data_IF_315115596746
#
_entry.id   IF_315115596746
#
_cell.length_a   1.000
_cell.length_b   1.000
_cell.length_c   1.000
_cell.angle_alpha   90.00
_cell.angle_beta   90.00
_cell.angle_gamma   90.00
#
_symmetry.space_group_name_H-M   'P 1'
#
loop_
_entity.id
_entity.type
_entity.pdbx_description
1 polymer ?
#
# COMPACT_ATOMS: atom_id res chain seq x y z
N UNK A 1 63.40 6.75 -46.04
CA UNK A 1 61.90 7.86 -45.25
C UNK A 1 60.52 6.68 -44.84
N UNK A 2 60.39 6.84 -44.19
CA UNK A 2 58.86 6.11 -43.44
C UNK A 2 57.91 6.40 -43.85
N UNK A 3 56.95 5.61 -44.11
CA UNK A 3 55.71 5.66 -44.41
C UNK A 3 54.69 6.02 -42.99
N UNK A 4 53.83 6.74 -43.27
CA UNK A 4 52.62 7.00 -41.95
C UNK A 4 51.19 7.00 -42.11
N UNK A 5 50.41 5.81 -42.09
CA UNK A 5 49.52 6.07 -41.98
C UNK A 5 48.48 6.29 -40.87
N UNK A 6 47.41 6.92 -41.25
CA UNK A 6 47.05 7.34 -40.39
C UNK A 6 45.89 6.55 -39.85
N UNK A 7 45.52 5.65 -38.88
CA UNK A 7 44.34 4.68 -38.39
C UNK A 7 42.97 6.08 -37.76
N UNK A 8 42.10 6.05 -38.75
CA UNK A 8 40.92 6.04 -37.84
C UNK A 8 40.40 5.59 -37.18
N UNK A 9 40.29 5.95 -35.69
CA UNK A 9 38.98 5.03 -34.42
C UNK A 9 37.71 5.61 -34.92
N UNK A 10 36.71 4.29 -35.23
CA UNK A 10 35.39 4.90 -35.34
C UNK A 10 34.99 4.56 -34.12
N UNK A 11 34.34 5.75 -33.19
CA UNK A 11 33.71 5.25 -31.89
C UNK A 11 32.24 4.46 -32.25
N UNK A 12 31.96 3.70 -31.83
CA UNK A 12 30.89 2.51 -31.81
C UNK A 12 29.79 3.46 -30.25
N UNK A 13 28.71 4.02 -31.05
CA UNK A 13 28.06 4.55 -30.00
C UNK A 13 27.15 3.18 -29.47
N UNK A 14 27.36 2.48 -28.63
CA UNK A 14 25.96 1.51 -27.98
C UNK A 14 25.06 2.30 -27.69
N UNK A 15 24.07 2.59 -28.22
CA UNK A 15 22.59 2.70 -27.10
C UNK A 15 22.03 1.83 -26.56
N UNK A 16 22.07 2.14 -25.38
CA UNK A 16 21.18 1.05 -24.34
C UNK A 16 19.97 1.32 -24.50
N UNK A 17 18.76 0.91 -25.08
CA UNK A 17 17.79 0.79 -25.26
C UNK A 17 17.10 0.25 -23.85
N UNK A 18 16.71 1.06 -22.48
CA UNK A 18 16.30 0.87 -21.77
C UNK A 18 14.59 0.38 -21.92
N UNK A 19 14.07 -1.06 -21.98
CA UNK A 19 13.00 -1.53 -21.55
C UNK A 19 12.38 -0.78 -20.47
N UNK A 20 11.50 0.17 -20.74
CA UNK A 20 10.49 0.26 -19.88
C UNK A 20 9.32 -0.90 -20.09
N UNK A 21 9.87 -1.70 -19.06
CA UNK A 21 8.89 -2.58 -18.60
C UNK A 21 7.44 -1.93 -17.96
N UNK A 22 6.20 -2.40 -19.06
CA UNK A 22 5.05 -1.77 -18.69
C UNK A 22 4.64 -2.74 -17.35
N UNK A 23 4.49 -2.26 -16.39
CA UNK A 23 3.66 -2.79 -15.38
C UNK A 23 2.57 -3.15 -15.73
N UNK A 24 2.46 -4.78 -15.19
CA UNK A 24 0.29 -5.00 -15.15
C UNK A 24 0.29 -4.52 -14.80
N UNK A 25 -1.48 -4.48 -14.76
CA UNK A 25 -2.51 -3.10 -14.76
C UNK A 25 -2.85 -4.23 -12.90
N UNK A 26 -2.47 -3.10 -12.33
CA UNK A 26 -2.92 -3.60 -10.89
C UNK A 26 -3.97 -3.60 -10.71
N UNK A 27 -4.83 -4.72 -10.24
CA UNK A 27 -5.99 -5.07 -9.80
C UNK A 27 -6.71 -4.32 -8.71
N UNK A 28 -7.80 -3.28 -9.13
CA UNK A 28 -8.66 -2.17 -8.36
C UNK A 28 -8.15 -2.37 -6.31
N UNK A 29 -8.12 -1.70 -5.86
CA UNK A 29 -8.34 -1.59 -4.41
C UNK A 29 -9.84 -2.36 -3.88
N UNK A 30 -10.66 -1.51 -4.99
CA UNK A 30 -12.03 -1.55 -4.42
C UNK A 30 -12.72 -3.04 -4.43
N UNK A 31 -12.91 -3.42 -3.49
CA UNK A 31 -13.77 -5.02 -3.32
C UNK A 31 -13.45 -5.70 -2.03
N UNK A 32 -14.00 -6.89 -1.56
CA UNK A 32 -13.94 -7.64 -0.43
C UNK A 32 -12.64 -8.28 -0.09
N UNK A 33 -12.24 -8.07 1.10
CA UNK A 33 -10.57 -8.85 1.15
C UNK A 33 -10.61 -9.34 2.62
N UNK A 34 -10.44 -11.17 2.72
CA UNK A 34 -10.03 -11.52 3.71
C UNK A 34 -8.76 -10.89 4.30
N UNK A 35 -9.07 -10.63 5.83
CA UNK A 35 -7.75 -10.27 6.50
C UNK A 35 -7.50 -10.92 7.91
N UNK A 36 -6.68 -10.79 8.74
CA UNK A 36 -6.29 -11.12 9.60
C UNK A 36 -7.56 -10.75 10.78
N UNK A 37 -8.30 -9.42 10.71
CA UNK A 37 -9.35 -9.30 11.75
C UNK A 37 -10.50 -9.23 10.80
N UNK A 38 -10.90 -10.46 10.23
CA UNK A 38 -11.97 -10.44 9.28
C UNK A 38 -12.11 -10.12 8.26
N UNK A 39 -13.05 -10.18 7.53
CA UNK A 39 -13.66 -9.39 6.10
C UNK A 39 -13.74 -8.13 6.23
N UNK A 40 -13.12 -7.76 5.22
CA UNK A 40 -13.28 -6.28 5.39
C UNK A 40 -13.46 -5.77 3.49
N UNK A 41 -14.04 -4.80 3.55
CA UNK A 41 -15.04 -4.11 2.47
C UNK A 41 -14.16 -2.78 1.68
N UNK A 42 -13.34 -2.84 0.90
CA UNK A 42 -12.85 -1.71 0.70
C UNK A 42 -13.26 -0.95 -0.30
N UNK A 43 -12.83 0.31 -0.85
CA UNK A 43 -13.33 1.27 -1.67
C UNK A 43 -12.32 2.29 -1.77
N UNK A 44 -11.64 2.11 -3.02
CA UNK A 44 -10.51 3.68 -3.72
C UNK A 44 -11.75 4.24 -4.50
N UNK A 45 -11.52 5.40 -3.98
CA UNK A 45 -12.38 7.14 -4.37
C UNK A 45 -11.62 7.70 -5.41
N UNK A 46 -11.65 8.97 -5.69
CA UNK A 46 -10.86 9.72 -6.40
C UNK A 46 -9.35 9.91 -6.12
N UNK A 47 -8.44 10.36 -6.48
CA UNK A 47 -7.10 10.95 -6.15
C UNK A 47 -6.55 10.18 -5.19
N UNK A 48 -6.84 8.54 -5.27
CA UNK A 48 -6.36 7.62 -4.68
C UNK A 48 -6.84 7.89 -2.61
N UNK A 49 -8.03 8.07 -2.53
CA UNK A 49 -9.07 7.92 -1.33
C UNK A 49 -9.00 6.77 -1.39
N UNK A 50 -9.10 6.62 -0.21
CA UNK A 50 -9.34 5.15 0.74
C UNK A 50 -10.15 4.89 1.43
N UNK A 51 -11.69 4.08 1.32
CA UNK A 51 -12.26 3.78 2.75
C UNK A 51 -12.77 2.28 2.97
N UNK A 52 -12.58 1.88 3.85
CA UNK A 52 -13.41 0.44 3.80
C UNK A 52 -13.59 0.15 5.17
N UNK A 53 -14.90 -0.78 5.44
CA UNK A 53 -15.69 -1.23 6.76
C UNK A 53 -15.29 -2.82 6.83
N UNK A 54 -15.66 -3.12 8.11
CA UNK A 54 -15.44 -4.88 8.66
C UNK A 54 -16.34 -4.41 9.87
N UNK A 55 -16.84 -5.97 10.02
CA UNK A 55 -17.81 -6.33 10.76
C UNK A 55 -17.51 -5.82 12.48
N UNK A 56 -16.50 -6.18 13.05
CA UNK A 56 -16.17 -5.92 13.88
C UNK A 56 -15.95 -4.30 14.87
N UNK A 57 -16.67 -4.62 15.54
CA UNK A 57 -16.48 -3.42 16.59
C UNK A 57 -17.31 -2.02 15.49
N UNK A 58 -17.74 -2.00 14.55
CA UNK A 58 -18.30 -0.97 13.75
C UNK A 58 -17.11 -0.23 12.99
N UNK A 59 -16.18 -1.18 12.82
CA UNK A 59 -14.54 -1.20 11.98
C UNK A 59 -14.80 -0.37 11.10
N UNK A 60 -14.05 0.67 10.77
CA UNK A 60 -13.82 1.64 9.45
C UNK A 60 -12.40 1.73 9.49
N UNK A 61 -11.90 2.25 7.82
CA UNK A 61 -10.86 1.99 7.60
C UNK A 61 -10.82 3.64 6.77
N UNK A 62 -10.05 4.73 6.78
CA UNK A 62 -10.10 5.74 6.35
C UNK A 62 -8.32 6.25 5.97
N UNK A 63 -7.98 6.58 4.68
CA UNK A 63 -6.26 6.88 4.08
C UNK A 63 -6.19 7.54 2.53
N UNK A 64 -4.93 7.06 2.00
CA UNK A 64 -4.88 6.71 0.85
C UNK A 64 -3.86 6.04 0.56
N UNK A 65 -3.93 5.51 -0.77
CA UNK A 65 -3.25 4.76 -1.32
C UNK A 65 -2.41 5.71 -2.77
N UNK A 66 -1.08 5.68 -2.35
CA UNK A 66 -0.32 5.68 -2.90
C UNK A 66 1.63 4.74 -3.22
N UNK A 67 1.69 4.47 -4.74
CA UNK A 67 2.57 3.64 -5.02
C UNK A 67 2.07 2.19 -4.48
N UNK A 68 1.49 1.76 -4.40
CA UNK A 68 1.11 0.23 -3.98
C UNK A 68 0.84 0.24 -2.48
N UNK A 69 1.05 1.31 -1.85
CA UNK A 69 0.91 1.39 -0.31
C UNK A 69 -0.20 2.17 0.42
N UNK A 70 -1.08 1.42 0.81
CA UNK A 70 -2.09 2.34 1.74
C UNK A 70 -1.54 2.66 3.34
N UNK A 71 -2.22 3.77 3.28
CA UNK A 71 -1.63 4.33 4.85
C UNK A 71 -2.82 4.87 5.13
N UNK A 72 -3.04 5.31 6.55
CA UNK A 72 -4.43 5.62 6.89
C UNK A 72 -4.68 5.41 8.88
N UNK A 73 -6.07 5.23 8.60
CA UNK A 73 -6.13 4.79 10.02
C UNK A 73 -7.35 3.44 10.12
N UNK A 74 -7.22 2.55 11.14
CA UNK A 74 -8.80 2.14 11.64
C UNK A 74 -9.33 2.81 12.79
N UNK A 75 -10.55 2.59 12.65
CA UNK A 75 -11.60 3.46 14.00
C UNK A 75 -12.58 2.32 14.48
N UNK A 76 -12.35 2.08 15.24
CA UNK A 76 -14.07 1.20 15.85
C UNK A 76 -14.34 1.91 17.24
N UNK A 77 -15.84 1.65 17.05
CA UNK A 77 -16.93 2.01 18.07
C UNK A 77 -16.21 1.70 19.49
N UNK A 78 -15.63 0.39 19.42
CA UNK A 78 -14.39 -0.14 20.90
C UNK A 78 -13.05 -0.64 20.76
N UNK A 79 -12.60 -0.46 21.78
CA UNK A 79 -11.25 -1.44 21.38
C UNK A 79 -10.25 -1.06 22.97
N UNK A 80 -9.54 -2.34 22.90
CA UNK A 80 -8.99 -2.39 24.15
C UNK A 80 -8.24 -1.14 24.56
N UNK A 81 -7.91 -0.38 23.65
CA UNK A 81 -7.18 1.02 24.10
C UNK A 81 -8.19 2.76 23.60
N UNK A 82 -8.19 3.12 24.72
CA UNK A 82 -8.52 4.43 24.41
C UNK A 82 -7.46 5.84 23.92
N UNK A 83 -7.52 6.36 22.79
CA UNK A 83 -6.73 7.70 22.26
C UNK A 83 -6.78 9.02 23.21
N UNK A 84 -6.45 9.97 23.15
CA UNK A 84 -6.49 11.47 23.47
C UNK A 84 -7.79 11.77 22.98
N UNK A 85 -7.65 11.65 21.24
CA UNK A 85 -8.01 12.52 20.41
C UNK A 85 -8.67 11.39 19.88
N UNK A 86 -10.11 11.92 19.01
CA UNK A 86 -11.26 11.25 18.20
C UNK A 86 -10.52 11.45 16.99
N UNK A 87 -11.39 10.26 16.37
CA UNK A 87 -11.09 9.90 14.67
C UNK A 87 -12.62 9.78 14.52
N UNK A 88 -13.36 9.58 13.23
CA UNK A 88 -14.27 9.36 12.63
C UNK A 88 -15.93 9.28 13.80
N UNK A 89 -15.66 10.25 14.97
CA UNK A 89 -16.35 10.26 16.10
C UNK A 89 -15.54 9.69 17.39
N UNK A 90 -14.72 8.28 17.07
CA UNK A 90 -14.96 7.40 18.04
C UNK A 90 -13.01 7.61 19.01
N UNK A 91 -12.99 7.32 20.08
CA UNK A 91 -11.68 7.54 20.34
C UNK A 91 -10.77 6.08 20.45
N UNK A 92 -11.43 5.49 19.97
CA UNK A 92 -10.86 3.87 19.42
C UNK A 92 -10.56 3.99 18.48
N UNK A 93 -9.04 4.14 17.97
CA UNK A 93 -8.76 4.32 16.58
C UNK A 93 -7.10 4.12 16.72
N UNK A 94 -6.47 3.68 15.33
CA UNK A 94 -4.68 3.30 15.19
C UNK A 94 -4.50 3.68 13.99
N UNK A 95 -3.20 3.51 13.54
CA UNK A 95 -2.56 3.65 12.12
C UNK A 95 -2.86 2.61 11.52
N UNK A 96 -2.61 2.20 10.02
CA UNK A 96 -2.46 1.41 9.51
C UNK A 96 -1.71 1.81 8.32
N UNK A 97 -0.80 1.05 7.69
CA UNK A 97 -0.32 0.68 6.58
C UNK A 97 -0.05 -0.48 5.99
N UNK A 98 -0.35 -0.60 4.89
CA UNK A 98 -0.67 -2.37 4.15
C UNK A 98 0.00 -1.71 2.98
N UNK A 99 0.89 -2.88 2.25
CA UNK A 99 1.88 -3.02 0.84
C UNK A 99 1.33 -3.88 0.43
N UNK A 100 0.71 -3.38 -0.61
CA UNK A 100 0.03 -4.51 -1.78
C UNK A 100 0.65 -5.16 -2.37
N UNK A 101 1.03 -6.73 -2.80
CA UNK A 101 1.42 -7.13 -3.60
C UNK A 101 1.81 -6.33 -4.84
N UNK A 102 2.55 -7.20 -6.04
CA UNK A 102 2.61 -6.87 -7.22
C UNK A 102 1.19 -7.46 -8.18
N UNK A 103 0.68 -8.38 -7.75
CA UNK A 103 -0.32 -8.82 -7.94
C UNK A 103 -1.72 -8.60 -7.96
N UNK A 104 -1.90 -7.29 -7.32
CA UNK A 104 -2.91 -6.38 -6.45
C UNK A 104 -3.72 -7.70 -5.76
N UNK A 105 -3.47 -8.48 -4.90
CA UNK A 105 -4.46 -9.68 -5.03
C UNK A 105 -4.33 -10.04 -3.29
N UNK A 106 -3.10 -9.22 -2.88
CA UNK A 106 -3.30 -9.41 -1.10
C UNK A 106 -2.27 -8.69 -0.91
N UNK A 107 -2.02 -7.93 0.26
CA UNK A 107 -1.37 -7.54 1.03
C UNK A 107 -0.02 -7.96 2.45
N UNK A 108 0.79 -7.31 2.74
CA UNK A 108 1.38 -7.32 4.01
C UNK A 108 0.82 -5.84 4.83
N UNK A 109 0.53 -6.00 6.47
CA UNK A 109 0.36 -4.89 7.06
C UNK A 109 0.62 -4.74 7.70
N UNK A 110 1.11 -3.35 8.93
CA UNK A 110 1.64 -3.28 9.83
C UNK A 110 0.21 -2.22 10.63
N UNK A 111 0.06 -2.27 11.85
CA UNK A 111 -0.65 -1.14 12.70
C UNK A 111 -0.75 -0.87 14.06
N UNK A 112 -1.44 0.35 14.53
CA UNK A 112 -0.96 0.44 16.03
C UNK A 112 -1.90 1.10 16.22
N UNK A 113 -2.36 1.17 17.29
CA UNK A 113 -3.11 2.13 18.64
C UNK A 113 -2.72 3.66 18.18
N UNK A 114 -3.53 4.65 17.82
CA UNK A 114 -3.38 6.05 18.14
C UNK A 114 -2.20 6.58 17.33
N UNK A 115 -1.66 7.71 17.63
CA UNK A 115 -0.40 7.98 16.54
C UNK A 115 0.63 7.17 17.11
N UNK A 116 0.98 6.43 17.90
CA UNK A 116 2.00 5.53 18.47
C UNK A 116 2.93 4.94 16.90
N UNK A 117 4.16 4.42 17.60
CA UNK A 117 4.84 3.78 16.44
C UNK A 117 4.33 2.15 16.01
N UNK A 118 4.77 1.73 14.71
CA UNK A 118 4.70 0.60 14.90
C UNK A 118 4.90 -0.47 15.74
N UNK A 119 4.57 -1.46 15.91
CA UNK A 119 5.79 -2.35 16.76
C UNK A 119 5.48 -3.92 16.07
N UNK A 120 6.55 -4.38 16.55
CA UNK A 120 6.76 -5.61 15.89
C UNK A 120 5.90 -6.86 16.26
N UNK A 121 4.92 -7.56 15.45
CA UNK A 121 4.25 -8.24 15.97
C UNK A 121 2.83 -7.72 15.22
N UNK A 122 2.53 -6.67 15.06
CA UNK A 122 1.25 -5.87 15.02
C UNK A 122 0.68 -5.89 13.71
N UNK A 123 0.81 -7.20 12.86
CA UNK A 123 0.21 -7.51 11.35
C UNK A 123 -1.10 -7.42 11.25
N UNK A 124 -1.34 -6.85 10.06
CA UNK A 124 -2.75 -6.94 9.72
C UNK A 124 -2.60 -7.48 8.02
N UNK A 125 -2.55 -8.20 7.73
CA UNK A 125 -2.71 -9.17 6.35
C UNK A 125 -3.89 -9.03 6.24
N UNK A 126 -3.93 -9.15 4.41
CA UNK A 126 -5.20 -9.41 3.42
C UNK A 126 -5.21 -10.38 2.29
N UNK A 127 -5.93 -10.93 1.77
CA UNK A 127 -6.17 -11.43 0.60
C UNK A 127 -7.61 -11.23 -0.01
N UNK A 128 -7.65 -11.29 -1.37
CA UNK A 128 -8.91 -10.84 -2.25
C UNK A 128 -9.46 -11.95 -1.58
N UNK A 129 -10.64 -11.85 -1.31
CA UNK A 129 -12.01 -12.44 -1.27
C UNK A 129 -12.06 -13.21 -2.30
N UNK A 130 -12.52 -14.74 -3.04
CA UNK A 130 -12.33 -15.38 -4.04
C UNK A 130 -14.09 -15.30 -3.99
#
# INVERSE_FOLDING_TARGET
MPMTTKTLAALALLSTAALVQAAAPQKPLTGTWTTDFGSVRMIEGKQGEVSGTYDTDDGRITGSIANGVISGFWVESASDYTCDTARMGSRHWGRIRFELNSAGSGWTGIWSYCDYEYIVGNVWNGKRAD
#
